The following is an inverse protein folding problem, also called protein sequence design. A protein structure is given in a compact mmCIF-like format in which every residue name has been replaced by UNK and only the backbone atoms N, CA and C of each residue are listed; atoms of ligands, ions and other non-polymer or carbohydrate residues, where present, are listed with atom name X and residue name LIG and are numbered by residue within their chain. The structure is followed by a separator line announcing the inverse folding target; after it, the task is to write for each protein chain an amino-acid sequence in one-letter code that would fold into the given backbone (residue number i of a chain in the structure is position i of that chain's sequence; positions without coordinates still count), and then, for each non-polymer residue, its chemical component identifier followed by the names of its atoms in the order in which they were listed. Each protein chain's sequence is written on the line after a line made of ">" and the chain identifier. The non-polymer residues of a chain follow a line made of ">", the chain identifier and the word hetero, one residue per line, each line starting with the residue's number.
data_IF_998405289562
#
_entry.id   IF_998405289562
#
_cell.length_a   1.000
_cell.length_b   1.000
_cell.length_c   1.000
_cell.angle_alpha   90.00
_cell.angle_beta   90.00
_cell.angle_gamma   90.00
#
_symmetry.space_group_name_H-M   'P 1'
#
loop_
_entity.id
_entity.type
_entity.pdbx_description
1 polymer ?
#
# COMPACT_ATOMS: atom_id res chain seq x y z
N UNK A 1 38.66 -8.71 -20.96
CA UNK A 1 37.96 -9.32 -20.78
C UNK A 1 36.75 -8.82 -20.43
N UNK A 2 35.58 -7.85 -20.79
CA UNK A 2 34.43 -7.41 -20.56
C UNK A 2 33.28 -8.46 -19.98
N UNK A 3 32.53 -8.52 -19.00
CA UNK A 3 31.68 -9.50 -18.32
C UNK A 3 30.48 -9.34 -19.13
N UNK A 4 29.87 -10.84 -19.15
CA UNK A 4 28.38 -10.37 -19.69
C UNK A 4 27.55 -9.34 -19.15
N UNK A 5 26.95 -8.28 -19.99
CA UNK A 5 26.04 -7.77 -20.20
C UNK A 5 25.09 -8.19 -19.59
N UNK A 6 24.29 -7.88 -18.48
CA UNK A 6 22.68 -7.80 -17.97
C UNK A 6 21.95 -7.44 -19.34
N UNK A 7 21.49 -8.37 -19.39
CA UNK A 7 20.06 -7.87 -20.60
C UNK A 7 19.23 -7.42 -19.88
N UNK A 8 19.28 -5.53 -19.48
CA UNK A 8 17.90 -5.20 -19.53
C UNK A 8 17.23 -5.82 -19.78
N UNK A 9 16.02 -7.10 -19.20
CA UNK A 9 14.61 -7.20 -19.89
C UNK A 9 13.55 -6.24 -19.65
N UNK A 10 13.10 -5.81 -20.63
CA UNK A 10 12.05 -4.42 -20.40
C UNK A 10 11.44 -4.65 -19.53
N UNK A 11 11.10 -3.06 -18.96
CA UNK A 11 9.96 -3.66 -17.64
C UNK A 11 8.06 -4.53 -18.03
N UNK A 12 8.31 -5.11 -17.65
CA UNK A 12 7.02 -5.87 -17.90
C UNK A 12 5.80 -5.29 -18.10
N UNK A 13 5.20 -4.58 -18.91
CA UNK A 13 3.83 -4.29 -19.09
C UNK A 13 3.02 -5.12 -19.86
N UNK A 14 1.84 -5.83 -18.38
CA UNK A 14 1.22 -6.44 -18.49
C UNK A 14 -0.33 -5.86 -19.40
N UNK A 15 -0.03 -4.60 -20.18
CA UNK A 15 -1.47 -3.78 -20.97
C UNK A 15 -2.61 -4.46 -20.53
N UNK A 16 -2.81 -4.43 -19.20
CA UNK A 16 -4.18 -4.25 -19.16
C UNK A 16 -5.20 -3.48 -19.24
N UNK A 17 -6.50 -3.63 -19.52
CA UNK A 17 -7.28 -2.33 -19.82
C UNK A 17 -7.20 -1.89 -18.56
N UNK A 18 -8.18 -0.70 -18.50
CA UNK A 18 -8.04 0.55 -17.20
C UNK A 18 -9.31 -0.37 -16.55
N UNK A 19 -10.51 -0.73 -16.63
CA UNK A 19 -11.27 -1.85 -16.02
C UNK A 19 -10.48 -3.20 -15.32
N UNK A 20 -9.41 -3.73 -15.90
CA UNK A 20 -8.89 -4.89 -15.17
C UNK A 20 -7.97 -4.49 -14.32
N UNK A 21 -6.83 -3.24 -14.75
CA UNK A 21 -6.70 -2.66 -13.95
C UNK A 21 -7.31 -2.32 -12.28
N UNK A 22 -8.04 -1.35 -12.67
CA UNK A 22 -9.02 -1.28 -11.14
C UNK A 22 -9.42 -2.32 -10.50
N UNK A 23 -10.03 -3.28 -11.34
CA UNK A 23 -11.01 -4.17 -10.67
C UNK A 23 -10.06 -5.67 -10.32
N UNK A 24 -8.82 -5.82 -10.60
CA UNK A 24 -7.70 -7.48 -10.38
C UNK A 24 -6.64 -6.28 -9.85
N UNK A 25 -6.59 -5.40 -9.17
CA UNK A 25 -5.58 -4.75 -8.46
C UNK A 25 -5.76 -5.14 -7.13
N UNK A 26 -5.04 -5.86 -6.38
CA UNK A 26 -4.84 -6.58 -5.39
C UNK A 26 -4.02 -6.08 -3.94
N UNK A 27 -4.41 -6.32 -2.88
CA UNK A 27 -3.36 -6.41 -1.67
C UNK A 27 -2.39 -7.63 -1.93
N UNK A 28 -1.47 -7.66 -2.23
CA UNK A 28 -0.21 -8.80 -2.64
C UNK A 28 0.44 -8.97 -1.30
N UNK A 29 0.31 -10.32 -0.68
CA UNK A 29 1.17 -10.56 0.06
C UNK A 29 1.96 -11.91 -0.06
N UNK A 30 1.24 -13.03 -0.03
CA UNK A 30 1.78 -14.21 -0.08
C UNK A 30 2.37 -14.37 -1.95
N UNK A 31 1.97 -13.47 -2.92
CA UNK A 31 2.67 -13.54 -3.77
C UNK A 31 3.86 -12.60 -4.04
N UNK A 32 4.24 -11.93 -2.96
CA UNK A 32 5.53 -10.96 -3.32
C UNK A 32 6.95 -12.26 -3.29
N UNK A 33 7.72 -11.73 -4.26
CA UNK A 33 8.56 -12.52 -4.55
C UNK A 33 9.95 -11.56 -3.53
N UNK A 34 10.35 -12.42 -3.14
CA UNK A 34 11.18 -12.28 -2.00
C UNK A 34 12.75 -12.12 -2.06
N UNK A 35 13.18 -12.75 -3.59
CA UNK A 35 14.35 -12.94 -3.77
C UNK A 35 14.96 -11.62 -5.15
N UNK A 36 13.67 -11.31 -5.76
CA UNK A 36 13.84 -10.53 -6.81
C UNK A 36 14.18 -9.23 -6.73
N UNK A 37 14.95 -8.02 -7.11
CA UNK A 37 15.32 -6.81 -6.43
C UNK A 37 14.36 -6.19 -7.50
N UNK A 38 14.17 -4.95 -6.85
CA UNK A 38 13.33 -4.17 -7.70
C UNK A 38 14.27 -2.91 -7.76
N UNK A 39 13.85 -2.61 -9.50
CA UNK A 39 14.91 -1.49 -9.91
C UNK A 39 14.45 -0.30 -9.35
N UNK A 40 15.22 0.82 -8.80
CA UNK A 40 15.09 2.29 -8.80
C UNK A 40 14.40 2.82 -9.86
N UNK A 41 14.53 2.50 -10.99
CA UNK A 41 13.96 2.95 -12.43
C UNK A 41 12.82 3.01 -12.29
N UNK A 42 11.95 1.63 -12.11
CA UNK A 42 10.79 1.17 -12.46
C UNK A 42 9.97 1.68 -10.85
N UNK A 43 10.82 1.74 -9.55
CA UNK A 43 9.88 2.54 -8.84
C UNK A 43 9.66 4.02 -9.05
N UNK A 44 10.74 4.44 -9.70
CA UNK A 44 10.48 6.18 -9.84
C UNK A 44 9.61 6.33 -10.94
N UNK A 45 9.44 5.32 -12.16
CA UNK A 45 8.86 5.62 -13.01
C UNK A 45 6.92 5.42 -12.79
N UNK A 46 6.99 4.32 -11.53
CA UNK A 46 5.73 4.08 -10.90
C UNK A 46 5.25 4.99 -10.36
N UNK A 47 5.98 6.51 -9.16
CA UNK A 47 5.98 7.18 -8.60
C UNK A 47 5.61 9.06 -9.67
N UNK A 48 6.16 8.81 -10.94
CA UNK A 48 5.89 9.72 -11.80
C UNK A 48 4.50 9.67 -12.45
N UNK A 49 4.19 8.61 -12.08
CA UNK A 49 2.81 8.45 -12.63
C UNK A 49 1.39 8.48 -11.51
N UNK A 50 2.36 8.40 -10.25
CA UNK A 50 1.57 8.16 -9.20
C UNK A 50 1.02 10.14 -8.76
N UNK A 51 2.26 10.85 -8.99
CA UNK A 51 2.00 12.09 -8.65
C UNK A 51 1.23 12.87 -10.00
N UNK A 52 0.93 12.59 -10.93
CA UNK A 52 -0.36 12.98 -11.63
C UNK A 52 -1.16 12.61 -11.07
N UNK A 53 -1.29 12.48 -9.73
CA UNK A 53 -2.65 12.36 -8.60
C UNK A 53 -3.41 14.18 -8.67
N UNK A 54 -4.50 14.76 -8.61
CA UNK A 54 -4.99 16.02 -8.06
C UNK A 54 -4.51 16.27 -6.32
N UNK A 55 -4.50 17.60 -6.56
CA UNK A 55 -4.19 17.54 -4.86
C UNK A 55 -5.06 19.53 -4.74
N UNK A 56 -5.50 18.98 -3.30
CA UNK A 56 -5.97 20.47 -2.87
C UNK A 56 -5.19 21.79 -3.06
N UNK A 57 -5.59 22.84 -3.67
CA UNK A 57 -4.75 23.67 -4.60
C UNK A 57 -3.58 23.70 -5.34
N UNK A 58 -3.36 22.49 -5.76
CA UNK A 58 -2.26 21.96 -6.41
C UNK A 58 -1.17 22.09 -5.23
N UNK A 59 -0.68 21.67 -3.90
CA UNK A 59 -0.02 21.81 -3.25
C UNK A 59 0.83 20.69 -3.22
N UNK A 60 0.67 19.59 -3.78
CA UNK A 60 2.00 18.82 -4.01
C UNK A 60 2.77 18.81 -2.85
N UNK A 61 2.30 18.30 -1.98
CA UNK A 61 3.16 18.37 -0.42
C UNK A 61 3.08 16.74 -0.02
N UNK A 62 3.52 16.01 -1.37
CA UNK A 62 4.40 14.65 -1.11
C UNK A 62 5.18 14.31 -1.01
N UNK A 63 5.94 13.17 -0.23
CA UNK A 63 7.62 12.51 -0.67
C UNK A 63 6.96 11.08 -0.64
N UNK A 64 8.04 10.58 -1.19
CA UNK A 64 7.93 8.97 -1.09
C UNK A 64 9.17 8.29 -1.42
N UNK A 65 8.93 8.11 0.26
CA UNK A 65 10.53 7.23 0.99
C UNK A 65 10.50 6.03 0.62
N UNK A 66 11.52 5.37 -0.13
CA UNK A 66 11.30 4.23 -0.75
C UNK A 66 12.88 3.42 0.40
N UNK A 67 12.41 2.42 1.20
CA UNK A 67 13.50 1.84 1.71
C UNK A 67 13.76 0.31 1.38
N UNK A 68 15.34 0.37 1.37
CA UNK A 68 16.00 -0.55 0.90
C UNK A 68 17.04 -1.62 1.65
N UNK A 69 17.60 -0.67 2.56
CA UNK A 69 18.52 -1.15 3.64
C UNK A 69 18.04 -2.15 4.99
N UNK A 70 18.55 -3.59 4.41
CA UNK A 70 18.05 -4.62 5.34
C UNK A 70 18.11 -4.42 6.97
N UNK A 71 18.69 -3.54 7.40
CA UNK A 71 18.60 -3.32 9.15
C UNK A 71 17.63 -2.51 9.20
N UNK A 72 17.33 -1.37 8.32
CA UNK A 72 16.14 -0.52 8.70
C UNK A 72 14.97 -1.25 8.26
N UNK A 73 14.75 -2.05 7.40
CA UNK A 73 13.49 -2.76 6.77
C UNK A 73 12.76 -3.95 8.17
N UNK A 74 14.00 -4.58 8.34
CA UNK A 74 13.89 -5.57 10.12
C UNK A 74 13.66 -4.19 11.45
N UNK A 75 13.96 -3.18 11.48
CA UNK A 75 13.70 -2.76 12.20
C UNK A 75 12.06 -1.65 11.96
N UNK A 76 11.46 -1.29 10.78
CA UNK A 76 10.61 -1.37 10.77
C UNK A 76 9.16 -2.56 10.55
N UNK A 77 9.95 -3.63 10.16
CA UNK A 77 8.70 -5.29 10.68
C UNK A 77 8.86 -4.97 11.95
N UNK A 78 9.60 -4.85 12.62
CA UNK A 78 9.59 -4.75 14.45
C UNK A 78 8.62 -3.87 15.04
N UNK A 79 8.62 -2.77 14.46
CA UNK A 79 7.88 -1.93 14.76
C UNK A 79 6.19 -2.10 13.92
N UNK A 80 6.21 -2.29 12.91
CA UNK A 80 4.82 -3.00 12.45
C UNK A 80 4.30 -4.41 12.73
N UNK A 81 5.25 -5.23 13.19
CA UNK A 81 4.67 -6.58 14.56
C UNK A 81 4.16 -6.17 15.83
N UNK A 82 4.96 -5.04 16.26
CA UNK A 82 3.94 -4.84 17.69
C UNK A 82 3.07 -4.01 17.13
N UNK A 83 2.24 -3.03 16.33
CA UNK A 83 1.17 -2.91 16.33
C UNK A 83 0.13 -4.19 15.89
N UNK A 84 0.81 -5.02 14.77
CA UNK A 84 0.00 -6.58 14.22
C UNK A 84 -0.15 -7.23 15.38
N UNK A 85 0.79 -7.82 16.29
CA UNK A 85 0.38 -8.60 17.51
C UNK A 85 -1.16 -8.58 18.20
N UNK A 86 -1.03 -7.52 18.65
CA UNK A 86 -2.07 -7.15 19.50
C UNK A 86 -3.80 -7.27 18.32
N UNK A 87 -3.22 -6.69 17.38
CA UNK A 87 -4.26 -6.68 16.48
C UNK A 87 -5.14 -8.02 15.84
N UNK A 88 -4.26 -8.73 15.63
CA UNK A 88 -4.21 -10.23 15.50
C UNK A 88 -5.25 -11.11 16.56
N UNK A 89 -4.88 -11.01 17.80
CA UNK A 89 -4.77 -11.47 18.89
C UNK A 89 -6.08 -10.72 19.73
N UNK A 90 -6.97 -9.75 18.90
CA UNK A 90 -7.73 -9.05 19.20
C UNK A 90 -9.06 -9.92 19.06
N UNK A 91 -10.40 -9.62 19.90
CA UNK A 91 -11.60 -10.00 19.39
C UNK A 91 -11.81 -10.06 17.63
N UNK A 92 -12.35 -11.36 17.76
CA UNK A 92 -12.56 -11.53 15.62
C UNK A 92 -13.98 -10.81 15.32
N UNK A 93 -13.74 -10.50 14.53
CA UNK A 93 -14.79 -9.66 13.48
C UNK A 93 -16.39 -10.74 13.33
N UNK A 94 -17.03 -10.24 14.01
CA UNK A 94 -18.31 -10.81 13.78
C UNK A 94 -19.14 -10.29 12.49
N UNK A 95 -19.70 -11.25 12.07
CA UNK A 95 -20.27 -11.29 10.59
C UNK A 95 -21.78 -11.54 10.85
N UNK A 96 -22.64 -11.43 10.14
CA UNK A 96 -24.05 -11.25 10.09
C UNK A 96 -24.63 -12.60 9.43
N UNK A 97 -24.88 -13.05 9.73
CA UNK A 97 -25.52 -14.77 8.85
C UNK A 97 -25.87 -14.29 7.04
N UNK A 98 -24.72 -15.32 6.50
CA UNK A 98 -24.64 -15.42 4.79
C UNK A 98 -23.97 -13.99 4.82
N UNK A 99 -23.18 -13.40 5.69
CA UNK A 99 -22.48 -12.19 5.21
C UNK A 99 -20.70 -12.98 4.27
N UNK A 100 -21.15 -12.06 2.57
CA UNK A 100 -19.76 -12.86 2.20
C UNK A 100 -18.47 -12.56 2.63
N UNK A 101 -18.43 -11.74 3.23
CA UNK A 101 -16.81 -11.20 4.03
C UNK A 101 -15.90 -12.17 4.82
N UNK A 102 -16.96 -13.12 5.86
CA UNK A 102 -16.74 -13.95 6.41
C UNK A 102 -15.99 -15.12 5.59
N UNK A 103 -16.74 -15.36 4.79
CA UNK A 103 -15.89 -16.29 3.99
C UNK A 103 -14.88 -16.39 4.25
N UNK A 104 -14.31 -15.13 3.81
CA UNK A 104 -13.05 -14.61 3.34
C UNK A 104 -12.25 -14.52 4.70
N UNK A 105 -12.48 -14.72 5.27
CA UNK A 105 -11.76 -13.51 6.69
C UNK A 105 -10.80 -14.36 6.88
N UNK A 106 -10.52 -16.18 7.00
CA UNK A 106 -9.84 -16.91 7.51
C UNK A 106 -8.53 -16.18 6.74
N UNK A 107 -8.64 -16.43 5.45
CA UNK A 107 -7.77 -16.27 4.18
C UNK A 107 -7.19 -15.02 3.99
N UNK A 108 -8.11 -13.91 4.67
CA UNK A 108 -7.16 -12.57 4.72
C UNK A 108 -6.23 -12.88 6.17
N UNK A 109 -7.18 -13.48 6.44
CA UNK A 109 -5.89 -13.59 8.22
C UNK A 109 -4.93 -14.17 7.95
N UNK A 110 -4.91 -15.38 7.51
CA UNK A 110 -3.74 -16.17 7.46
C UNK A 110 -2.66 -15.12 5.81
N UNK A 111 -3.42 -14.32 5.15
CA UNK A 111 -2.34 -13.67 4.20
C UNK A 111 -1.85 -12.67 4.78
N UNK A 112 -2.37 -12.03 5.97
CA UNK A 112 -1.53 -10.86 7.17
C UNK A 112 -0.48 -11.39 7.82
N UNK A 113 -0.75 -12.51 8.46
CA UNK A 113 0.05 -13.22 8.88
C UNK A 113 1.61 -13.34 8.25
N UNK A 114 0.98 -14.28 7.69
CA UNK A 114 2.68 -14.43 6.55
C UNK A 114 3.30 -13.46 5.99
N UNK A 115 2.41 -12.31 5.77
CA UNK A 115 3.23 -10.85 5.75
C UNK A 115 4.32 -10.56 6.89
N UNK A 116 3.32 -10.72 7.85
CA UNK A 116 3.65 -10.51 9.19
C UNK A 116 5.75 -10.86 9.57
N UNK A 117 5.44 -12.63 9.08
CA UNK A 117 6.72 -12.85 8.88
C UNK A 117 7.49 -12.67 8.07
N UNK A 118 7.33 -12.74 6.99
CA UNK A 118 8.34 -12.34 5.87
C UNK A 118 8.70 -10.31 5.91
N UNK A 119 8.19 -9.84 6.09
CA UNK A 119 7.82 -8.40 6.04
C UNK A 119 9.49 -7.47 5.83
N UNK A 120 10.40 -8.18 6.32
CA UNK A 120 11.86 -7.81 6.55
C UNK A 120 12.31 -8.36 5.08
N UNK A 121 12.23 -9.26 4.47
CA UNK A 121 12.37 -10.21 3.31
C UNK A 121 12.28 -9.30 2.44
N UNK A 122 10.85 -8.55 2.62
CA UNK A 122 10.50 -7.78 1.19
C UNK A 122 11.57 -6.53 0.51
N UNK A 123 11.99 -6.87 -0.86
CA UNK A 123 12.83 -6.32 -1.64
C UNK A 123 12.84 -5.12 -0.70
N UNK A 124 12.16 -3.82 -0.50
CA UNK A 124 11.62 -2.63 -0.89
C UNK A 124 10.21 -2.28 0.26
N UNK A 125 10.55 -1.46 0.90
CA UNK A 125 9.43 -1.07 1.82
C UNK A 125 9.09 0.95 1.21
N UNK A 126 7.74 1.28 1.12
CA UNK A 126 7.52 2.29 0.88
C UNK A 126 6.83 2.99 1.59
N UNK A 127 7.26 3.93 2.13
CA UNK A 127 6.61 4.70 3.06
C UNK A 127 6.30 6.09 2.35
N UNK A 128 5.01 6.75 2.18
CA UNK A 128 4.44 7.79 1.47
C UNK A 128 4.32 9.15 2.80
N UNK A 129 4.55 9.98 2.26
CA UNK A 129 4.78 11.03 3.78
C UNK A 129 4.09 12.33 3.13
N UNK A 130 3.54 12.86 3.66
CA UNK A 130 2.45 13.55 3.41
C UNK A 130 2.90 14.61 4.25
N UNK A 131 2.84 15.95 3.88
CA UNK A 131 3.39 17.83 4.63
C UNK A 131 2.17 18.03 5.60
N UNK A 132 2.64 18.25 6.91
CA UNK A 132 1.42 19.07 7.92
C UNK A 132 1.18 18.05 8.80
N UNK A 133 0.46 18.10 10.00
CA UNK A 133 -0.08 17.24 10.93
C UNK A 133 -1.50 17.07 10.69
N UNK A 134 -2.02 16.16 10.17
CA UNK A 134 -3.95 15.79 10.70
C UNK A 134 -4.53 16.16 11.92
N UNK A 135 -3.58 15.45 12.97
CA UNK A 135 -4.70 15.87 14.43
C UNK A 135 -4.23 17.09 14.60
N UNK A 136 -4.00 18.25 13.93
CA UNK A 136 -3.62 19.58 13.80
C UNK A 136 -5.16 20.44 13.62
N UNK A 137 -5.53 19.48 12.65
CA UNK A 137 -6.47 20.05 11.63
C UNK A 137 -8.31 19.67 11.73
N UNK A 138 -9.11 20.55 11.69
CA UNK A 138 -10.25 20.40 11.06
C UNK A 138 -10.80 19.23 10.13
N UNK A 139 -11.96 18.84 10.42
CA UNK A 139 -12.49 17.88 9.60
C UNK A 139 -11.94 18.07 8.10
N UNK A 140 -12.34 19.38 7.58
CA UNK A 140 -11.90 20.11 6.11
C UNK A 140 -10.68 19.86 5.92
N UNK A 141 -9.71 20.74 6.90
CA UNK A 141 -8.42 20.05 6.66
C UNK A 141 -7.79 18.94 6.68
N UNK A 142 -8.46 17.86 7.24
CA UNK A 142 -7.72 16.50 7.34
C UNK A 142 -7.94 16.11 6.06
N UNK A 143 -9.85 16.64 5.28
CA UNK A 143 -10.33 15.42 4.35
C UNK A 143 -9.57 16.26 3.20
N UNK A 144 -8.98 17.38 2.63
CA UNK A 144 -8.18 18.02 2.11
C UNK A 144 -6.74 17.20 1.95
N UNK A 145 -5.99 17.40 3.18
CA UNK A 145 -5.08 16.59 3.54
C UNK A 145 -4.85 14.86 2.70
N UNK A 146 -5.97 14.09 3.15
CA UNK A 146 -6.16 13.10 2.94
C UNK A 146 -6.52 12.54 1.49
N UNK A 147 -7.36 13.36 1.27
CA UNK A 147 -7.53 13.67 -0.24
C UNK A 147 -6.70 14.16 -1.51
N UNK A 148 -5.63 14.60 -0.79
CA UNK A 148 -4.37 14.75 -1.73
C UNK A 148 -3.82 13.62 -2.31
N UNK A 149 -3.20 12.72 -0.59
CA UNK A 149 -2.09 11.59 -0.85
C UNK A 149 -2.51 10.73 -0.98
N UNK A 150 -3.81 10.03 -0.54
CA UNK A 150 -4.39 8.75 -1.02
C UNK A 150 -4.49 8.69 -2.11
N UNK A 151 -5.25 9.57 -3.26
CA UNK A 151 -4.93 9.37 -4.70
C UNK A 151 -3.63 8.93 -5.58
N UNK A 152 -2.97 9.70 -4.91
CA UNK A 152 -1.32 9.65 -5.24
C UNK A 152 -1.01 8.02 -4.93
N UNK A 153 -1.27 7.74 -3.82
CA UNK A 153 -0.66 5.98 -3.10
C UNK A 153 -1.35 5.38 -3.61
N UNK A 154 -2.75 5.08 -4.25
CA UNK A 154 -3.24 4.39 -5.16
C UNK A 154 -3.12 4.44 -6.39
N UNK A 155 -2.43 5.40 -6.72
CA UNK A 155 -2.15 5.52 -8.13
C UNK A 155 -0.82 4.97 -8.19
N UNK A 156 -0.03 4.94 -7.55
CA UNK A 156 1.59 4.23 -7.35
C UNK A 156 0.55 2.81 -7.42
N UNK A 157 0.00 2.33 -6.55
CA UNK A 157 -0.15 0.51 -6.71
C UNK A 157 -0.54 0.50 -8.12
N UNK A 158 -1.43 0.81 -8.69
CA UNK A 158 -1.99 0.10 -10.29
C UNK A 158 -0.83 0.78 -10.98
N UNK A 159 0.07 1.73 -10.81
CA UNK A 159 1.34 2.00 -12.06
C UNK A 159 1.53 0.68 -11.53
N UNK A 160 2.40 0.28 -10.17
CA UNK A 160 3.08 -0.99 -10.09
C UNK A 160 2.33 -2.56 -10.52
N UNK A 161 1.00 -2.24 -10.41
CA UNK A 161 0.42 -3.40 -10.63
C UNK A 161 0.92 -4.05 -11.90
N UNK A 162 0.68 -2.59 -13.07
CA UNK A 162 0.74 -2.84 -14.71
C UNK A 162 2.16 -3.12 -14.86
N UNK A 163 3.13 -2.94 -13.98
CA UNK A 163 4.66 -3.12 -13.98
C UNK A 163 5.26 -5.02 -13.18
N UNK A 164 3.52 -5.88 -13.48
CA UNK A 164 4.09 -6.98 -12.42
C UNK A 164 4.81 -6.67 -11.13
N UNK A 165 4.83 -5.55 -10.26
CA UNK A 165 5.10 -5.30 -9.00
C UNK A 165 3.73 -5.73 -8.41
N UNK A 166 3.44 -5.70 -7.01
CA UNK A 166 2.99 -5.66 -5.95
C UNK A 166 2.86 -5.63 -4.78
N UNK A 167 1.69 -4.78 -4.10
CA UNK A 167 1.99 -4.36 -2.68
C UNK A 167 0.71 -4.37 -1.93
N UNK A 168 1.08 -3.83 -1.25
CA UNK A 168 -0.02 -3.78 -0.01
C UNK A 168 -0.40 -2.76 1.17
N UNK A 169 -1.34 -2.45 1.22
CA UNK A 169 -1.39 -0.54 2.09
C UNK A 169 -1.77 -1.48 3.61
N UNK A 170 -0.92 -0.94 4.64
CA UNK A 170 -0.32 -1.70 5.45
C UNK A 170 -0.31 -0.18 6.75
N UNK A 171 -1.31 -0.31 7.80
CA UNK A 171 -0.91 1.02 8.73
C UNK A 171 -0.75 0.74 10.10
N UNK A 172 -0.29 -0.62 10.75
CA UNK A 172 -0.19 -1.24 11.89
C UNK A 172 1.44 -0.69 12.67
N UNK A 173 2.42 -0.07 11.90
CA UNK A 173 3.62 0.38 12.22
C UNK A 173 2.96 1.68 12.71
N UNK A 174 2.16 2.45 12.45
CA UNK A 174 1.70 4.13 12.83
C UNK A 174 1.34 4.43 14.25
N UNK A 175 0.74 3.31 14.88
CA UNK A 175 1.47 3.24 16.63
C UNK A 175 2.80 4.12 16.86
N UNK A 176 3.84 3.25 16.18
CA UNK A 176 4.80 3.57 16.45
C UNK A 176 5.85 4.58 15.34
N UNK A 177 4.78 5.62 15.01
CA UNK A 177 5.24 6.74 14.24
C UNK A 177 6.45 7.39 14.19
N UNK A 178 6.49 7.88 15.21
CA UNK A 178 7.62 8.17 15.81
C UNK A 178 8.88 7.80 16.13
N UNK A 179 9.15 6.51 16.19
CA UNK A 179 10.06 5.54 16.27
C UNK A 179 10.59 5.34 14.73
N UNK A 180 9.33 5.42 13.86
CA UNK A 180 9.80 4.76 12.66
C UNK A 180 10.13 6.23 12.25
N UNK A 181 9.62 7.38 12.48
CA UNK A 181 10.38 8.61 11.61
C UNK A 181 11.93 9.20 12.27
N UNK A 182 12.04 8.83 13.68
CA UNK A 182 13.89 8.66 14.11
C UNK A 182 14.55 7.85 13.13
N UNK A 183 14.25 6.34 12.98
CA UNK A 183 14.87 5.60 12.66
C UNK A 183 15.12 6.23 10.92
N UNK A 184 14.64 6.63 9.98
CA UNK A 184 14.45 6.93 8.77
C UNK A 184 15.05 8.61 8.70
N UNK A 185 15.25 9.11 10.14
CA UNK A 185 15.20 10.52 9.91
C UNK A 185 14.32 11.40 9.43
N UNK A 186 13.32 11.10 8.91
CA UNK A 186 12.05 12.06 9.13
C UNK A 186 11.63 13.01 10.29
N UNK A 187 11.99 14.20 9.20
CA UNK A 187 11.03 15.51 11.08
C UNK A 187 9.24 15.11 11.22
N UNK A 188 9.55 14.39 11.94
CA UNK A 188 7.99 14.26 12.52
C UNK A 188 6.98 14.96 13.04
N UNK A 189 7.31 16.22 13.34
CA UNK A 189 6.73 17.57 13.60
C UNK A 189 5.47 18.06 11.93
N UNK A 190 6.55 17.71 10.80
CA UNK A 190 6.76 18.59 9.47
C UNK A 190 6.21 17.36 8.80
N UNK A 191 6.52 16.11 8.98
CA UNK A 191 5.51 15.09 8.02
C UNK A 191 4.64 13.57 8.70
N UNK A 192 3.30 13.17 8.16
CA UNK A 192 2.98 12.47 8.97
C UNK A 192 3.37 11.21 7.78
N UNK A 193 3.54 9.81 8.32
CA UNK A 193 2.97 8.65 7.34
C UNK A 193 1.84 8.36 7.12
N UNK A 194 1.74 7.93 5.66
CA UNK A 194 0.49 7.41 5.18
C UNK A 194 0.10 5.86 5.23
N UNK A 195 1.09 5.37 5.38
CA UNK A 195 1.33 3.81 5.97
C UNK A 195 2.71 2.73 5.57
N UNK A 196 2.99 1.98 5.44
CA UNK A 196 3.88 1.01 5.25
C UNK A 196 3.58 0.03 4.15
N UNK A 197 4.48 0.21 3.17
CA UNK A 197 3.92 -0.41 1.78
C UNK A 197 5.18 -1.60 1.49
N UNK A 198 4.71 -2.84 1.76
CA UNK A 198 5.80 -4.50 1.34
C UNK A 198 5.73 -3.85 -0.64
N UNK A 199 7.03 -4.02 -1.30
CA UNK A 199 6.47 -3.49 -2.85
C UNK A 199 7.92 -4.39 -3.69
N UNK A 200 7.03 -5.33 -4.05
CA UNK A 200 8.16 -6.71 -4.96
C UNK A 200 7.73 -6.96 -6.60
N UNK A 201 8.39 -7.74 -6.73
CA UNK A 201 7.93 -8.68 -8.32
C UNK A 201 6.66 -9.48 -7.27
N UNK A 202 5.61 -10.09 -8.45
CA UNK A 202 4.59 -10.49 -8.12
C UNK A 202 5.17 -11.95 -8.65
N UNK A 203 4.75 -13.01 -7.93
CA UNK A 203 4.76 -14.63 -8.34
C UNK A 203 3.62 -14.63 -9.00
N UNK A 204 3.69 -14.82 -10.45
CA UNK A 204 2.23 -14.92 -11.02
C UNK A 204 1.56 -13.31 -10.98
N UNK A 205 0.68 -13.30 -12.42
CA UNK A 205 0.27 -12.34 -12.32
C UNK A 205 -1.65 -11.83 -12.95
N UNK A 206 -2.08 -13.29 -12.80
CA UNK A 206 -3.30 -13.90 -13.08
C UNK A 206 -4.33 -13.72 -11.81
N UNK A 207 -4.57 -12.08 -11.46
CA UNK A 207 -4.92 -11.58 -9.94
C UNK A 207 -6.60 -11.45 -10.75
N UNK A 208 -7.63 -11.69 -9.89
CA UNK A 208 -8.91 -11.93 -9.83
C UNK A 208 -10.09 -10.91 -9.22
N UNK A 209 -11.10 -10.77 -9.86
CA UNK A 209 -12.03 -9.96 -8.95
C UNK A 209 -11.80 -10.04 -7.46
N UNK A 210 -12.49 -9.82 -6.72
CA UNK A 210 -12.80 -9.64 -5.56
C UNK A 210 -13.81 -9.53 -5.16
N UNK A 211 -14.82 -10.94 -4.28
CA UNK A 211 -15.97 -10.65 -4.04
C UNK A 211 -16.31 -8.99 -2.92
N UNK A 212 -17.29 -8.59 -3.79
CA UNK A 212 -17.73 -7.45 -2.87
C UNK A 212 -19.09 -7.57 -2.21
N UNK A 213 -19.55 -6.51 -1.57
CA UNK A 213 -20.97 -6.38 -0.85
C UNK A 213 -21.83 -5.74 -2.63
N UNK A 214 -23.20 -6.14 -2.76
CA UNK A 214 -24.19 -5.64 -3.72
C UNK A 214 -24.02 -4.26 -3.50
N UNK A 215 -23.84 -3.86 -4.89
CA UNK A 215 -23.26 -2.05 -5.05
C UNK A 215 -25.19 -1.55 -4.98
N UNK A 216 -26.02 -2.18 -5.63
CA UNK A 216 -27.64 -1.76 -5.27
C UNK A 216 -27.64 -1.04 -3.31
N UNK A 217 -27.46 -2.00 -2.75
CA UNK A 217 -27.34 -1.34 -1.59
C UNK A 217 -26.47 0.06 -0.61
N UNK A 218 -25.77 0.13 -1.25
CA UNK A 218 -24.85 0.92 -1.29
C UNK A 218 -24.54 2.26 -1.95
N UNK A 219 -25.69 2.32 -2.57
CA UNK A 219 -25.75 3.69 -3.65
C UNK A 219 -27.32 4.12 -3.40
N UNK A 220 -27.45 5.23 -2.98
CA UNK A 220 -28.51 6.61 -3.51
C UNK A 220 -28.87 7.40 -4.21
N UNK A 221 -29.47 8.16 -4.64
CA UNK A 221 -29.94 8.76 -5.34
C UNK A 221 -30.44 10.02 -4.35
N UNK A 222 -30.14 11.37 -4.50
CA UNK A 222 -30.96 12.69 -3.98
C UNK A 222 -31.24 12.31 -2.80
N UNK A 223 -31.08 11.68 -1.97
CA UNK A 223 -31.46 11.47 -0.50
C UNK A 223 -30.77 10.19 -0.44
N UNK A 224 -29.80 10.23 1.05
CA UNK A 224 -29.56 8.80 1.87
C UNK A 224 -30.69 8.11 2.01
N UNK A 225 -30.40 6.58 1.59
CA UNK A 225 -31.61 5.38 1.97
C UNK A 225 -32.22 6.02 0.99
N UNK A 226 -32.42 6.22 -0.13
CA UNK A 226 -33.64 6.66 -1.20
C UNK A 226 -32.74 5.86 -2.49
N UNK A 227 -33.35 4.70 -3.22
CA UNK A 227 -32.31 3.79 -4.63
C UNK A 227 -33.58 4.46 -5.36
#
# INVERSE_FOLDING_TARGET
>A
MIGPLYSLESPMNLELSADELLTTTRAVRKRLDLNRPVERSLLLECTDIAFQAPTGSNAQGWHFLFVEDPGKKRQLADLYGQGFDPYVNGPPREYAPGDIRAQRAEFVRGSAMHLREVFHEVPVLLIPLMLGRPEEADSFGQASMWGSIIPAVWSFMLAARERGLGSAWTTLHLPFEREAAELLGIDYNLWTQVGLFPVAHTIGTDFQRAPRLDTAGLVSFDTFGSQ
#
